data_IF_200359521636
#
_entry.id   IF_200359521636
#
_cell.length_a   1.000
_cell.length_b   1.000
_cell.length_c   1.000
_cell.angle_alpha   90.00
_cell.angle_beta   90.00
_cell.angle_gamma   90.00
#
_symmetry.space_group_name_H-M   'P 1'
#
loop_
_entity.id
_entity.type
_entity.pdbx_description
1 polymer ?
#
# COMPACT_ATOMS: atom_id res chain seq x y z
N UNK A 1 25.20 -62.27 -70.01
CA UNK A 1 26.34 -62.99 -70.88
C UNK A 1 26.14 -63.66 -71.14
N UNK A 2 26.24 -64.39 -72.32
CA UNK A 2 26.01 -65.91 -73.01
C UNK A 2 27.46 -66.88 -72.92
N UNK A 3 27.20 -68.25 -73.14
CA UNK A 3 28.32 -68.51 -72.74
C UNK A 3 29.57 -68.18 -73.87
N UNK A 4 28.97 -68.32 -75.56
CA UNK A 4 29.76 -67.43 -76.15
C UNK A 4 30.54 -66.63 -76.06
N UNK A 5 29.82 -65.53 -75.58
CA UNK A 5 30.62 -64.50 -75.14
C UNK A 5 31.41 -64.43 -73.96
N UNK A 6 31.38 -65.15 -73.25
CA UNK A 6 32.30 -65.78 -71.67
C UNK A 6 33.50 -66.46 -72.38
N UNK A 7 33.34 -67.46 -73.91
CA UNK A 7 34.37 -67.56 -74.38
C UNK A 7 35.23 -66.62 -75.06
N UNK A 8 34.80 -65.48 -75.53
CA UNK A 8 35.24 -64.83 -76.55
C UNK A 8 36.24 -63.65 -75.06
N UNK A 9 35.80 -63.60 -73.77
CA UNK A 9 35.97 -62.66 -73.08
C UNK A 9 37.45 -63.34 -72.18
N UNK A 10 37.26 -64.71 -72.47
CA UNK A 10 38.30 -65.35 -72.02
C UNK A 10 39.69 -65.10 -73.09
N UNK A 11 39.12 -65.54 -74.23
CA UNK A 11 40.12 -65.65 -75.20
C UNK A 11 40.77 -64.08 -75.02
N UNK A 12 40.03 -62.82 -75.11
CA UNK A 12 40.78 -61.80 -75.22
C UNK A 12 41.27 -61.37 -74.03
N UNK A 13 41.16 -61.84 -72.84
CA UNK A 13 42.16 -61.89 -71.66
C UNK A 13 43.19 -63.03 -71.56
N UNK A 14 43.54 -63.24 -72.95
CA UNK A 14 44.85 -64.12 -73.21
C UNK A 14 44.45 -65.70 -72.84
N UNK A 15 43.53 -66.51 -73.03
CA UNK A 15 43.67 -67.88 -72.51
C UNK A 15 43.33 -68.21 -73.69
N UNK A 16 43.90 -69.22 -74.43
CA UNK A 16 43.90 -69.74 -76.15
C UNK A 16 42.97 -70.31 -76.27
N UNK A 17 42.19 -71.30 -75.85
CA UNK A 17 41.06 -72.69 -75.83
C UNK A 17 40.77 -72.34 -74.28
N UNK A 18 39.59 -71.87 -73.80
CA UNK A 18 39.14 -71.50 -72.69
C UNK A 18 38.14 -72.83 -72.71
N UNK A 19 38.67 -73.67 -71.47
CA UNK A 19 38.02 -74.86 -71.30
C UNK A 19 36.45 -74.83 -71.06
N UNK A 20 35.76 -75.65 -70.86
CA UNK A 20 34.31 -75.36 -70.37
C UNK A 20 33.99 -75.18 -68.96
N UNK A 21 34.90 -75.57 -67.97
CA UNK A 21 34.91 -75.41 -66.75
C UNK A 21 35.43 -73.76 -66.43
N UNK A 22 36.28 -73.14 -66.71
CA UNK A 22 36.87 -71.62 -67.10
C UNK A 22 35.64 -70.93 -67.43
N UNK A 23 34.64 -71.76 -68.56
CA UNK A 23 33.70 -70.26 -69.11
C UNK A 23 32.53 -70.48 -67.72
N UNK A 24 32.41 -71.90 -67.48
CA UNK A 24 31.11 -71.97 -66.63
C UNK A 24 31.31 -70.85 -65.14
N UNK A 25 32.66 -70.82 -64.91
CA UNK A 25 33.40 -70.17 -63.67
C UNK A 25 33.10 -69.05 -63.91
N UNK A 26 33.42 -68.42 -64.89
CA UNK A 26 32.70 -66.84 -65.42
C UNK A 26 31.89 -66.66 -65.52
N UNK A 27 30.98 -67.79 -65.91
CA UNK A 27 29.29 -66.77 -66.17
C UNK A 27 28.92 -67.43 -64.24
N UNK A 28 29.43 -68.13 -63.40
CA UNK A 28 28.58 -68.29 -62.30
C UNK A 28 29.45 -67.09 -61.32
N UNK A 29 30.61 -66.79 -61.52
CA UNK A 29 31.17 -65.82 -61.30
C UNK A 29 30.55 -64.16 -60.96
N UNK A 30 29.81 -63.78 -62.61
CA UNK A 30 29.42 -63.11 -62.99
C UNK A 30 27.89 -62.82 -62.41
N UNK A 31 27.51 -63.69 -62.50
CA UNK A 31 25.99 -64.03 -61.68
C UNK A 31 25.92 -63.67 -60.49
N UNK A 32 27.01 -64.39 -59.39
CA UNK A 32 26.96 -64.57 -58.22
C UNK A 32 27.08 -62.66 -58.05
N UNK A 33 27.98 -62.36 -58.59
CA UNK A 33 28.56 -60.68 -58.62
C UNK A 33 27.15 -59.61 -58.94
N UNK A 34 26.42 -59.97 -60.16
CA UNK A 34 25.16 -59.46 -60.26
C UNK A 34 23.88 -59.37 -59.63
N UNK A 35 23.99 -60.78 -58.79
CA UNK A 35 22.89 -60.71 -57.70
C UNK A 35 23.57 -59.89 -56.38
N UNK A 36 24.94 -60.08 -55.94
CA UNK A 36 25.26 -59.09 -54.54
C UNK A 36 24.99 -57.40 -55.19
N UNK A 37 25.43 -57.31 -56.08
CA UNK A 37 24.93 -55.55 -56.94
C UNK A 37 23.51 -55.61 -56.61
N UNK A 38 23.08 -56.16 -57.18
CA UNK A 38 20.96 -55.92 -56.84
C UNK A 38 20.65 -55.68 -55.70
N UNK A 39 21.09 -57.02 -54.83
CA UNK A 39 20.97 -56.83 -53.51
C UNK A 39 22.00 -55.81 -52.89
N UNK A 40 22.59 -55.27 -53.14
CA UNK A 40 23.16 -53.53 -52.60
C UNK A 40 22.26 -52.37 -53.46
N UNK A 41 21.97 -53.00 -54.15
CA UNK A 41 21.21 -51.64 -55.21
C UNK A 41 19.93 -51.50 -54.50
N UNK A 42 18.89 -52.44 -53.67
CA UNK A 42 17.71 -52.58 -52.82
C UNK A 42 18.06 -51.90 -51.83
N UNK A 43 18.72 -52.62 -50.90
CA UNK A 43 19.53 -51.83 -49.74
C UNK A 43 19.52 -50.48 -49.47
N UNK A 44 20.34 -50.09 -50.43
CA UNK A 44 21.17 -48.60 -50.89
C UNK A 44 19.76 -47.51 -50.73
N UNK A 45 18.69 -48.41 -51.79
CA UNK A 45 17.26 -47.66 -52.43
C UNK A 45 16.49 -47.36 -51.15
N UNK A 46 16.09 -48.75 -50.14
CA UNK A 46 15.55 -48.10 -48.83
C UNK A 46 16.19 -47.63 -47.98
N UNK A 47 17.43 -47.34 -47.71
CA UNK A 47 18.03 -46.50 -47.06
C UNK A 47 18.12 -45.19 -47.76
N UNK A 48 18.18 -44.80 -48.81
CA UNK A 48 17.49 -43.47 -49.45
C UNK A 48 16.00 -43.16 -48.72
N UNK A 49 15.42 -43.69 -49.26
CA UNK A 49 13.85 -43.71 -48.99
C UNK A 49 13.72 -43.64 -47.14
N UNK A 50 14.37 -44.61 -46.23
CA UNK A 50 14.49 -43.65 -45.07
C UNK A 50 14.94 -42.48 -44.66
N UNK A 51 15.97 -42.44 -45.48
CA UNK A 51 16.88 -41.11 -45.10
C UNK A 51 15.96 -39.65 -45.48
N UNK A 52 15.05 -40.20 -46.31
CA UNK A 52 14.00 -38.95 -47.01
C UNK A 52 13.37 -38.76 -45.94
N UNK A 53 12.75 -40.08 -45.35
CA UNK A 53 11.36 -40.08 -44.24
C UNK A 53 12.07 -38.96 -43.49
N UNK A 54 13.42 -39.48 -42.81
CA UNK A 54 13.54 -38.93 -41.45
C UNK A 54 13.93 -37.03 -41.99
N UNK A 55 14.38 -36.66 -43.23
CA UNK A 55 14.75 -35.21 -43.02
C UNK A 55 13.31 -34.53 -43.05
N UNK A 56 12.09 -35.18 -43.21
CA UNK A 56 11.37 -34.44 -43.84
C UNK A 56 10.47 -34.99 -42.13
N UNK A 57 10.54 -35.25 -41.27
CA UNK A 57 9.91 -35.51 -39.48
C UNK A 57 11.12 -34.67 -38.62
N UNK A 58 12.45 -34.27 -38.78
CA UNK A 58 13.03 -33.78 -38.64
C UNK A 58 12.62 -32.17 -39.49
N UNK A 59 12.57 -31.79 -40.30
CA UNK A 59 12.22 -30.43 -40.53
C UNK A 59 10.44 -30.35 -39.95
N UNK A 60 9.47 -31.12 -39.94
CA UNK A 60 8.33 -30.68 -38.84
C UNK A 60 8.57 -30.42 -37.67
N UNK A 61 9.23 -31.13 -37.42
CA UNK A 61 9.84 -31.45 -35.86
C UNK A 61 10.55 -30.00 -35.50
N UNK A 62 11.37 -29.22 -36.38
CA UNK A 62 12.17 -28.04 -35.93
C UNK A 62 10.94 -26.79 -35.95
N UNK A 63 9.76 -26.96 -37.07
CA UNK A 63 8.57 -26.14 -37.54
C UNK A 63 7.56 -25.53 -36.24
N UNK A 64 7.37 -27.15 -35.84
CA UNK A 64 7.01 -27.50 -34.19
C UNK A 64 7.46 -26.53 -33.64
N UNK A 65 8.79 -27.25 -32.96
CA UNK A 65 9.02 -26.39 -32.56
C UNK A 65 9.46 -24.72 -32.26
N UNK A 66 9.49 -24.59 -33.36
CA UNK A 66 10.00 -22.95 -33.68
C UNK A 66 8.16 -22.27 -33.46
N UNK A 67 6.86 -22.75 -33.70
CA UNK A 67 6.01 -22.37 -33.42
C UNK A 67 5.75 -22.26 -31.85
N UNK A 68 5.78 -23.21 -31.21
CA UNK A 68 5.60 -23.76 -29.78
C UNK A 68 6.86 -22.66 -28.93
N UNK A 69 8.03 -22.09 -29.35
CA UNK A 69 8.60 -20.99 -28.79
C UNK A 69 8.01 -19.83 -28.94
N UNK A 70 7.69 -19.25 -30.08
CA UNK A 70 6.91 -18.27 -30.03
C UNK A 70 5.33 -18.15 -29.43
N UNK A 71 5.16 -19.32 -29.14
CA UNK A 71 4.00 -19.37 -28.45
C UNK A 71 4.17 -19.40 -26.61
N UNK A 72 5.14 -19.96 -26.40
CA UNK A 72 5.35 -19.95 -25.20
C UNK A 72 6.49 -18.23 -24.64
N UNK A 73 6.66 -17.62 -25.96
CA UNK A 73 7.29 -16.42 -25.60
C UNK A 73 6.15 -15.55 -25.06
N UNK A 74 5.53 -14.91 -26.37
CA UNK A 74 4.05 -14.25 -26.01
C UNK A 74 3.19 -15.20 -25.06
N UNK A 75 3.27 -16.34 -24.56
CA UNK A 75 2.46 -16.22 -22.77
C UNK A 75 3.34 -15.52 -22.27
N UNK A 76 4.28 -16.05 -21.82
CA UNK A 76 5.57 -15.32 -21.11
C UNK A 76 5.30 -13.87 -20.94
N UNK A 77 5.25 -13.04 -21.78
CA UNK A 77 4.78 -11.59 -22.15
C UNK A 77 4.12 -11.40 -21.78
N UNK A 78 2.88 -11.91 -21.91
CA UNK A 78 1.55 -11.46 -21.42
C UNK A 78 1.20 -11.59 -19.57
N UNK A 79 2.09 -12.64 -19.17
CA UNK A 79 2.38 -12.63 -17.96
C UNK A 79 3.05 -12.02 -17.17
N UNK A 80 4.13 -11.79 -17.89
CA UNK A 80 5.15 -10.56 -17.30
C UNK A 80 4.52 -9.01 -17.18
N UNK A 81 3.62 -8.66 -18.46
CA UNK A 81 3.04 -7.90 -18.41
C UNK A 81 2.18 -7.33 -17.63
N UNK A 82 1.27 -8.96 -17.44
CA UNK A 82 0.17 -8.86 -15.83
C UNK A 82 0.46 -8.51 -14.25
N UNK A 83 1.67 -9.20 -14.19
CA UNK A 83 2.45 -9.77 -13.20
C UNK A 83 3.15 -7.60 -13.11
N UNK A 84 3.59 -7.14 -13.68
CA UNK A 84 4.11 -5.73 -13.92
C UNK A 84 3.03 -4.79 -13.13
N UNK A 85 1.60 -5.02 -13.80
CA UNK A 85 0.78 -4.17 -14.11
C UNK A 85 0.22 -4.51 -12.31
N UNK A 86 -0.08 -5.91 -11.83
CA UNK A 86 -0.66 -6.21 -10.50
C UNK A 86 0.80 -5.59 -9.33
N UNK A 87 2.00 -5.52 -9.82
CA UNK A 87 2.91 -4.90 -9.25
C UNK A 87 2.71 -3.48 -9.06
N UNK A 88 2.27 -2.83 -10.04
CA UNK A 88 2.52 -1.10 -9.78
C UNK A 88 0.84 -0.87 -9.01
N UNK A 89 -0.55 -1.75 -9.02
CA UNK A 89 -1.23 -1.89 -8.17
C UNK A 89 -1.60 -1.66 -7.10
N UNK A 90 -0.45 -3.04 -6.61
CA UNK A 90 0.05 -3.14 -5.63
C UNK A 90 0.65 -1.91 -4.37
N UNK A 91 1.80 -1.98 -5.30
CA UNK A 91 2.75 -0.41 -5.00
C UNK A 91 1.66 0.76 -4.60
N UNK A 92 0.73 0.95 -5.71
CA UNK A 92 -0.16 2.21 -5.49
C UNK A 92 -1.38 2.25 -4.13
N UNK A 93 -1.59 0.86 -3.65
CA UNK A 93 -2.53 0.56 -2.76
C UNK A 93 -1.73 1.13 -1.69
N UNK A 94 -0.83 0.27 -1.58
CA UNK A 94 0.32 0.35 0.02
C UNK A 94 1.12 1.77 0.24
N UNK A 95 1.46 2.85 -0.81
CA UNK A 95 1.19 3.79 -1.00
C UNK A 95 -0.28 4.99 -0.44
N UNK A 96 -1.59 4.30 -0.61
CA UNK A 96 -2.58 4.52 -0.27
C UNK A 96 -2.98 4.62 0.87
N UNK A 97 -2.74 3.09 1.31
CA UNK A 97 -2.85 2.80 2.60
C UNK A 97 -2.35 3.26 3.74
N UNK A 98 -0.98 3.91 3.57
CA UNK A 98 0.37 4.22 4.08
C UNK A 98 -0.05 5.72 4.59
N UNK A 99 -0.70 6.52 3.75
CA UNK A 99 -0.83 8.04 3.62
C UNK A 99 -2.12 7.90 4.45
N UNK A 100 -3.28 7.19 4.33
CA UNK A 100 -4.65 7.07 5.12
C UNK A 100 -3.91 6.64 6.44
N UNK A 101 -3.24 6.01 6.42
CA UNK A 101 -2.60 5.40 8.21
C UNK A 101 -2.17 6.70 8.79
N UNK A 102 -1.46 7.60 8.43
CA UNK A 102 0.04 8.16 8.59
C UNK A 102 -1.30 9.60 8.82
N UNK A 103 -2.30 9.98 7.66
CA UNK A 103 -2.94 11.19 8.28
C UNK A 103 -4.05 10.86 9.09
N UNK A 104 -4.68 9.22 9.63
CA UNK A 104 -5.36 8.89 10.77
C UNK A 104 -4.34 8.97 12.52
N UNK A 105 -3.42 8.71 11.98
CA UNK A 105 -2.81 9.18 13.31
C UNK A 105 -2.08 10.64 13.60
N UNK A 106 -1.58 11.32 12.30
CA UNK A 106 -1.88 12.74 12.52
C UNK A 106 -3.39 13.86 12.89
N UNK A 107 -4.16 12.81 12.59
CA UNK A 107 -5.55 13.50 13.01
C UNK A 107 -5.51 13.11 14.61
N UNK A 108 -5.17 11.56 15.29
CA UNK A 108 -5.21 11.80 16.74
C UNK A 108 -4.50 12.75 17.27
N UNK A 109 -2.98 12.90 16.84
CA UNK A 109 -2.65 13.73 17.85
C UNK A 109 -3.03 15.30 17.97
N UNK A 110 -3.78 15.68 16.80
CA UNK A 110 -4.55 17.14 17.06
C UNK A 110 -5.55 16.92 18.03
N UNK A 111 -6.93 15.79 17.54
CA UNK A 111 -7.75 15.89 18.46
C UNK A 111 -7.41 15.21 20.19
N UNK A 112 -6.04 14.97 20.36
CA UNK A 112 -5.74 14.39 21.46
C UNK A 112 -5.33 15.52 22.24
N UNK A 113 -5.25 17.01 21.41
CA UNK A 113 -4.39 17.83 21.96
C UNK A 113 -5.61 18.72 21.98
N UNK A 114 -7.14 18.48 22.26
CA UNK A 114 -8.20 19.74 21.67
C UNK A 114 -7.94 20.19 20.44
N UNK A 115 -7.01 20.44 19.86
CA UNK A 115 -7.20 21.04 18.49
C UNK A 115 -7.83 20.66 17.39
N UNK A 116 -9.17 21.33 16.78
CA UNK A 116 -10.33 21.09 15.90
C UNK A 116 -9.62 20.60 14.85
N UNK A 117 -9.97 19.11 14.43
CA UNK A 117 -9.11 18.73 13.38
C UNK A 117 -10.11 19.35 11.76
N UNK A 118 -11.01 19.43 12.02
CA UNK A 118 -11.38 20.09 11.37
C UNK A 118 -11.09 21.51 10.45
N UNK A 119 -10.40 22.35 11.73
CA UNK A 119 -9.87 23.58 11.93
C UNK A 119 -8.78 23.62 11.16
N UNK A 120 -7.68 22.26 11.18
CA UNK A 120 -6.44 22.00 10.94
C UNK A 120 -6.39 21.05 10.08
N UNK A 121 -7.87 20.89 9.21
CA UNK A 121 -7.59 19.62 8.06
C UNK A 121 -6.66 19.54 7.17
N UNK A 122 -6.18 21.13 6.65
CA UNK A 122 -5.24 21.60 5.23
C UNK A 122 -3.89 21.13 6.13
N UNK A 123 -3.64 20.99 7.50
CA UNK A 123 -2.45 21.09 8.12
C UNK A 123 -2.04 19.77 8.22
N UNK A 124 -3.18 18.89 8.55
CA UNK A 124 -3.19 17.42 8.64
C UNK A 124 -2.67 16.82 7.35
N UNK A 125 -3.23 17.27 6.39
CA UNK A 125 -3.33 16.72 4.98
C UNK A 125 -1.84 16.59 4.71
N UNK A 126 -1.40 18.52 4.79
CA UNK A 126 -0.02 18.60 4.05
C UNK A 126 1.32 17.86 4.95
N UNK A 127 0.96 17.29 6.53
CA UNK A 127 2.10 16.73 6.85
C UNK A 127 1.86 15.08 6.40
N UNK A 128 0.85 14.74 6.59
CA UNK A 128 0.40 13.33 5.38
C UNK A 128 0.73 13.03 4.43
N UNK A 129 1.29 14.47 3.62
CA UNK A 129 1.37 14.16 1.92
C UNK A 129 2.98 14.97 1.80
N UNK A 130 3.63 14.99 2.60
CA UNK A 130 5.28 16.04 2.60
C UNK A 130 5.63 15.09 2.49
N UNK A 131 6.77 14.86 1.94
CA UNK A 131 8.04 14.12 1.37
C UNK A 131 9.01 13.64 2.31
N UNK A 132 8.53 12.86 3.43
CA UNK A 132 9.22 12.80 4.68
C UNK A 132 10.32 11.31 3.90
N UNK A 133 11.23 11.23 4.07
CA UNK A 133 12.00 9.87 4.27
C UNK A 133 11.83 8.69 5.10
N UNK A 134 10.97 9.28 6.34
CA UNK A 134 10.78 8.37 7.25
C UNK A 134 9.75 8.88 7.92
N UNK A 135 8.29 7.92 8.26
CA UNK A 135 7.40 8.47 9.21
C UNK A 135 7.84 8.82 10.58
N UNK A 136 8.68 8.73 11.20
CA UNK A 136 8.76 8.98 12.23
C UNK A 136 9.23 10.91 12.12
N UNK A 137 9.87 11.34 11.17
CA UNK A 137 10.05 12.55 10.76
C UNK A 137 9.00 13.59 10.82
N UNK A 138 8.11 12.83 9.96
CA UNK A 138 6.43 13.40 10.16
C UNK A 138 5.75 13.82 11.42
N UNK A 139 5.62 12.87 12.29
CA UNK A 139 5.37 12.68 13.33
C UNK A 139 6.14 13.18 14.62
N UNK A 140 6.99 14.22 14.41
CA UNK A 140 8.10 14.79 15.35
C UNK A 140 8.10 16.27 15.11
N UNK A 141 7.45 16.73 13.85
CA UNK A 141 7.07 17.91 12.95
C UNK A 141 5.63 18.32 13.83
N UNK A 142 4.78 17.36 13.75
CA UNK A 142 3.36 17.32 13.99
C UNK A 142 3.45 17.66 15.52
N UNK A 143 4.12 17.04 16.15
CA UNK A 143 4.25 17.14 17.91
C UNK A 143 4.43 18.02 18.16
N UNK A 144 5.72 19.11 17.68
CA UNK A 144 6.22 20.08 17.64
C UNK A 144 4.71 21.41 17.28
N UNK A 145 4.36 21.39 16.26
CA UNK A 145 3.20 21.74 15.75
C UNK A 145 2.18 22.03 16.88
N UNK A 146 1.62 20.45 16.89
CA UNK A 146 0.69 20.26 18.04
C UNK A 146 0.77 21.43 19.63
N UNK A 147 2.02 20.76 19.90
CA UNK A 147 2.09 21.10 21.14
C UNK A 147 2.63 23.15 21.23
N UNK A 148 3.19 23.75 20.37
CA UNK A 148 2.99 24.95 20.19
C UNK A 148 1.67 25.64 20.12
N UNK A 149 0.81 25.01 19.05
CA UNK A 149 -0.46 25.56 19.02
C UNK A 149 -1.21 25.80 20.80
N UNK A 150 -0.77 24.44 21.20
CA UNK A 150 -1.82 23.95 22.28
C UNK A 150 -1.34 25.15 23.62
N UNK A 151 -0.06 25.38 23.70
CA UNK A 151 0.41 26.71 24.59
C UNK A 151 0.02 27.73 24.16
N UNK A 152 -0.46 27.86 22.99
CA UNK A 152 -0.59 29.11 22.55
C UNK A 152 -1.82 29.74 23.12
N UNK A 153 -3.03 28.27 22.68
CA UNK A 153 -4.63 28.60 22.99
C UNK A 153 -4.57 28.50 24.59
N UNK A 154 -3.70 27.93 25.37
CA UNK A 154 -3.88 27.96 26.73
C UNK A 154 -3.41 29.40 27.20
N UNK A 155 -2.42 29.90 26.62
CA UNK A 155 -2.18 31.75 27.12
C UNK A 155 -3.46 32.16 26.88
N UNK A 156 -3.77 32.31 25.74
CA UNK A 156 -4.97 32.80 25.24
C UNK A 156 -6.16 33.00 25.91
N UNK A 157 -6.61 31.63 26.34
CA UNK A 157 -7.68 31.30 27.41
C UNK A 157 -7.60 32.07 28.68
N UNK A 158 -5.99 31.58 29.04
CA UNK A 158 -6.10 32.26 30.76
C UNK A 158 -5.78 33.72 30.85
N UNK A 159 -5.44 34.41 29.70
CA UNK A 159 -5.40 36.02 29.37
C UNK A 159 -6.44 36.79 28.92
N UNK A 160 -7.74 35.85 28.45
CA UNK A 160 -8.88 36.33 28.47
C UNK A 160 -10.02 36.01 30.05
N UNK A 161 -9.99 35.13 30.43
CA UNK A 161 -10.09 34.60 31.69
C UNK A 161 -10.16 35.71 32.72
N UNK A 162 -8.93 36.25 32.69
CA UNK A 162 -8.29 36.93 33.72
C UNK A 162 -8.43 38.48 33.35
N UNK A 163 -8.77 38.89 31.80
CA UNK A 163 -9.71 39.86 31.24
C UNK A 163 -11.42 40.15 31.88
N UNK A 164 -11.63 39.00 31.53
CA UNK A 164 -12.83 38.57 31.74
C UNK A 164 -13.34 38.99 32.98
N UNK A 165 -12.70 38.22 34.13
CA UNK A 165 -12.94 38.45 35.74
C UNK A 165 -12.31 39.93 36.36
N UNK A 166 -11.64 40.92 35.78
CA UNK A 166 -11.35 41.90 35.90
C UNK A 166 -12.37 42.83 35.72
N UNK A 167 -13.23 42.71 34.10
CA UNK A 167 -14.25 43.73 33.68
C UNK A 167 -15.77 42.93 34.67
N UNK A 168 -15.38 41.37 34.88
CA UNK A 168 -16.97 40.83 35.70
C UNK A 168 -16.91 42.00 37.15
N UNK A 169 -15.99 41.84 37.54
CA UNK A 169 -15.32 42.35 39.29
C UNK A 169 -15.69 44.01 38.90
N UNK A 170 -15.37 44.98 38.01
CA UNK A 170 -15.54 46.11 37.79
C UNK A 170 -16.87 46.68 37.37
N UNK A 171 -17.85 45.50 36.85
CA UNK A 171 -18.98 45.95 36.46
C UNK A 171 -20.41 45.35 37.73
N UNK A 172 -19.80 44.46 38.78
CA UNK A 172 -20.92 43.78 39.52
C UNK A 172 -21.11 45.24 40.59
N UNK A 173 -22.75 45.32 40.57
CA UNK A 173 -22.91 46.61 42.16
C UNK A 173 -22.69 45.77 42.83
N UNK A 174 -21.80 46.96 43.77
CA UNK A 174 -21.40 46.86 45.40
C UNK A 174 -22.54 46.38 46.00
N UNK A 175 -23.02 45.19 46.50
CA UNK A 175 -23.95 44.14 47.36
C UNK A 175 -24.36 45.77 49.04
N UNK A 176 -23.65 46.71 49.17
CA UNK A 176 -23.98 47.81 50.01
C UNK A 176 -23.99 49.02 48.81
N UNK A 177 -25.22 49.59 48.54
CA UNK A 177 -25.56 50.84 48.02
C UNK A 177 -24.96 51.87 48.45
N UNK A 178 -24.57 52.72 47.65
CA UNK A 178 -23.75 54.10 47.95
C UNK A 178 -22.84 54.27 46.77
N UNK A 179 -23.52 54.78 45.81
CA UNK A 179 -23.14 56.17 44.49
C UNK A 179 -22.70 57.19 45.86
N UNK A 180 -21.59 57.09 46.60
CA UNK A 180 -21.66 58.54 47.29
C UNK A 180 -21.66 60.00 46.38
N UNK A 181 -22.69 60.52 46.80
CA UNK A 181 -23.01 61.92 46.04
C UNK A 181 -24.01 62.65 45.91
N UNK A 182 -25.41 62.14 47.14
CA UNK A 182 -26.51 62.83 47.43
C UNK A 182 -26.81 63.00 48.63
N UNK A 183 -27.09 64.07 49.65
CA UNK A 183 -27.67 64.04 50.81
C UNK A 183 -28.56 63.15 51.38
N UNK A 184 -28.67 62.53 52.35
CA UNK A 184 -29.08 61.48 53.23
C UNK A 184 -30.51 61.83 53.26
N UNK A 185 -31.27 61.06 52.92
CA UNK A 185 -32.65 60.69 53.04
C UNK A 185 -33.05 59.78 53.88
N UNK A 186 -33.22 59.96 55.48
CA UNK A 186 -33.27 58.84 56.26
C UNK A 186 -34.33 57.88 55.14
N UNK A 187 -33.92 56.50 55.52
CA UNK A 187 -34.51 55.42 54.78
C UNK A 187 -36.19 55.09 55.52
N UNK A 188 -37.07 54.80 55.55
CA UNK A 188 -38.08 54.10 56.12
C UNK A 188 -37.75 52.93 56.93
N UNK A 189 -36.35 52.18 56.48
CA UNK A 189 -35.83 51.17 57.74
C UNK A 189 -35.41 51.69 58.51
N UNK A 190 -35.03 53.06 58.42
CA UNK A 190 -33.81 54.04 59.75
C UNK A 190 -35.53 54.36 60.66
N UNK A 191 -36.55 54.74 60.10
CA UNK A 191 -37.65 55.26 60.68
C UNK A 191 -38.11 54.06 61.82
N UNK A 192 -38.49 52.90 60.94
CA UNK A 192 -38.95 51.55 61.67
C UNK A 192 -37.84 50.70 62.65
N UNK A 193 -36.88 51.28 62.17
CA UNK A 193 -35.92 50.60 63.76
C UNK A 193 -35.67 52.06 64.83
N UNK A 194 -35.76 53.28 64.58
CA UNK A 194 -36.10 53.93 65.53
C UNK A 194 -37.43 53.94 66.59
N UNK A 195 -38.59 53.55 65.64
CA UNK A 195 -39.76 53.36 66.30
C UNK A 195 -39.80 51.79 67.24
N UNK A 196 -39.43 51.10 66.43
CA UNK A 196 -39.06 50.10 67.35
C UNK A 196 -38.46 49.86 68.86
N UNK A 197 -36.97 50.55 68.53
CA UNK A 197 -36.07 50.65 69.63
C UNK A 197 -37.03 51.74 71.01
N UNK A 198 -37.48 52.50 70.16
CA UNK A 198 -38.80 53.72 71.12
C UNK A 198 -39.19 52.71 72.11
N UNK A 199 -40.47 51.95 71.02
CA UNK A 199 -41.57 51.04 71.60
C UNK A 199 -40.87 49.83 72.64
N UNK A 200 -39.76 49.31 72.75
CA UNK A 200 -39.30 48.35 73.37
C UNK A 200 -38.47 48.85 75.05
N UNK A 201 -38.36 50.33 74.25
CA UNK A 201 -37.43 50.92 75.73
C UNK A 201 -38.74 51.53 77.09
N UNK A 202 -40.33 51.10 76.58
CA UNK A 202 -41.04 51.73 77.35
C UNK A 202 -41.42 50.43 78.48
N UNK A 203 -40.98 49.30 78.23
CA UNK A 203 -41.64 47.85 78.48
C UNK A 203 -40.74 47.81 80.04
N UNK A 204 -39.60 48.76 80.62
CA UNK A 204 -38.80 48.64 81.34
C UNK A 204 -38.96 49.98 82.51
N UNK A 205 -40.79 50.30 82.71
CA UNK A 205 -41.09 50.80 84.35
C UNK A 205 -41.31 50.04 84.98
N UNK A 206 -40.45 50.07 86.12
CA UNK A 206 -40.60 48.93 87.87
C UNK A 206 -41.77 49.91 87.98
N UNK A 207 -42.81 49.28 88.68
CA UNK A 207 -43.63 49.37 89.65
C UNK A 207 -42.74 49.74 91.01
N UNK A 208 -43.10 50.60 91.49
CA UNK A 208 -42.38 51.30 93.18
C UNK A 208 -42.29 50.51 93.82
N UNK A 209 -41.71 50.73 95.21
CA UNK A 209 -42.23 51.03 96.75
C UNK A 209 -42.20 49.59 97.44
N UNK A 210 -41.48 49.06 98.21
CA UNK A 210 -42.02 48.61 99.42
C UNK A 210 -41.06 49.30 100.63
N UNK A 211 -40.83 50.28 101.50
CA UNK A 211 -40.39 50.39 102.30
C UNK A 211 -40.43 49.90 103.57
N UNK A 212 -39.68 49.66 104.50
CA UNK A 212 -39.27 48.63 105.87
C UNK A 212 -40.22 49.89 106.61
N UNK A 213 -40.67 48.55 107.27
CA UNK A 213 -41.47 48.38 108.97
C UNK A 213 -41.22 49.12 110.11
N UNK A 214 -41.86 50.50 110.78
CA UNK A 214 -42.21 50.69 112.06
C UNK A 214 -41.02 50.28 112.99
N UNK A 215 -40.77 52.06 113.43
CA UNK A 215 -41.43 52.53 115.06
C UNK A 215 -41.04 53.63 115.18
#
# INVERSE_FOLDING_TARGET
>A
MTREQAKQALIGMGVAEPSEEQVSKLLDSISAETKKEKDKNVSLKEKAEKADSLEKELEELKKQNMTEAERLEAERKKEKEAVDKELADLKAALAESNKKALTSEITSMFANAGLSTETYASAIKAYASAPYEKPEDAMKEVETFVKGVSEANKTALDTAKAAWEKEALENTPNPGGGSGGKPTVKSDAAEFAKAYSEKMNQETKSADDNAPVNI
#
